data_IF_096761285666
#
_entry.id   IF_096761285666
#
_cell.length_a   1.000
_cell.length_b   1.000
_cell.length_c   1.000
_cell.angle_alpha   90.00
_cell.angle_beta   90.00
_cell.angle_gamma   90.00
#
_symmetry.space_group_name_H-M   'P 1'
#
loop_
_entity.id
_entity.type
_entity.pdbx_description
1 polymer ?
#
# COMPACT_ATOMS: atom_id res chain seq x y z
N UNK A 1 -14.82 25.43 -21.04
CA UNK A 1 -13.78 25.18 -21.24
C UNK A 1 -13.20 25.92 -22.58
N UNK A 2 -12.01 27.07 -22.27
CA UNK A 2 -11.99 27.87 -23.24
C UNK A 2 -10.81 27.13 -24.20
N UNK A 3 -10.07 27.89 -24.96
CA UNK A 3 -9.17 27.36 -25.94
C UNK A 3 -7.79 27.48 -25.31
N UNK A 4 -7.57 28.47 -24.44
CA UNK A 4 -6.59 28.79 -23.50
C UNK A 4 -6.59 27.45 -22.19
N UNK A 5 -7.50 27.29 -21.26
CA UNK A 5 -7.39 26.40 -20.68
C UNK A 5 -6.41 25.33 -21.34
N UNK A 6 -7.09 24.57 -21.92
CA UNK A 6 -6.83 23.40 -23.23
C UNK A 6 -5.11 23.50 -23.51
N UNK A 7 -4.88 24.37 -24.18
CA UNK A 7 -3.50 24.63 -24.17
C UNK A 7 -2.43 24.68 -22.85
N UNK A 8 -2.70 25.16 -21.45
CA UNK A 8 -2.23 24.89 -20.70
C UNK A 8 -2.21 23.51 -20.14
N UNK A 9 -3.49 23.14 -20.19
CA UNK A 9 -3.29 21.09 -19.54
C UNK A 9 -2.42 20.34 -20.80
N UNK A 10 -2.57 20.96 -22.26
CA UNK A 10 -1.67 20.11 -22.92
C UNK A 10 -0.11 20.35 -22.99
N UNK A 11 0.21 21.47 -22.41
CA UNK A 11 1.76 21.59 -22.04
C UNK A 11 1.98 20.87 -20.82
N UNK A 12 1.28 20.89 -19.91
CA UNK A 12 1.22 20.11 -18.65
C UNK A 12 1.62 18.89 -18.90
N UNK A 13 0.56 18.29 -19.72
CA UNK A 13 0.31 16.87 -19.78
C UNK A 13 2.01 16.51 -20.87
N UNK A 14 2.41 16.60 -21.46
CA UNK A 14 3.82 17.32 -22.28
C UNK A 14 4.40 16.63 -20.76
N UNK A 15 4.73 17.92 -20.42
CA UNK A 15 5.84 18.07 -19.31
C UNK A 15 5.99 17.17 -18.09
N UNK A 16 4.40 16.60 -17.76
CA UNK A 16 4.63 15.51 -16.93
C UNK A 16 4.90 14.10 -17.59
N UNK A 17 5.16 14.05 -18.72
CA UNK A 17 5.43 13.28 -19.50
C UNK A 17 5.19 11.65 -19.01
N UNK A 18 5.61 10.47 -19.14
CA UNK A 18 4.79 9.41 -18.98
C UNK A 18 4.60 8.60 -17.13
N UNK A 19 4.58 9.82 -16.01
CA UNK A 19 3.82 9.86 -14.90
C UNK A 19 2.67 8.77 -14.52
N UNK A 20 3.30 7.73 -13.28
CA UNK A 20 2.57 6.74 -13.24
C UNK A 20 0.75 7.10 -12.95
N UNK A 21 0.80 8.06 -12.38
CA UNK A 21 -0.10 8.99 -11.93
C UNK A 21 -0.64 10.47 -12.54
N UNK A 22 -0.40 10.76 -14.07
CA UNK A 22 -0.78 11.43 -14.63
C UNK A 22 -1.85 11.85 -14.67
N UNK A 23 -2.90 10.87 -15.24
CA UNK A 23 -4.11 11.41 -15.13
C UNK A 23 -5.01 12.05 -13.88
N UNK A 24 -4.73 11.48 -12.68
CA UNK A 24 -4.73 11.93 -11.44
C UNK A 24 -4.33 13.23 -11.06
N UNK A 25 -2.89 13.37 -11.41
CA UNK A 25 -2.55 14.64 -11.16
C UNK A 25 -3.70 15.95 -12.48
N UNK A 26 -3.72 15.57 -13.72
CA UNK A 26 -4.05 16.09 -14.67
C UNK A 26 -5.60 16.49 -14.01
N UNK A 27 -6.17 15.55 -13.48
CA UNK A 27 -8.06 16.23 -13.05
C UNK A 27 -7.97 16.91 -11.78
N UNK A 28 -6.58 16.13 -10.58
CA UNK A 28 -6.62 17.95 -9.62
C UNK A 28 -6.30 19.30 -10.09
N UNK A 29 -5.40 18.93 -11.36
CA UNK A 29 -5.42 20.86 -11.85
C UNK A 29 -6.53 20.91 -12.38
N UNK A 30 -7.24 20.19 -12.90
CA UNK A 30 -8.53 20.16 -13.88
C UNK A 30 -9.94 21.13 -12.68
N UNK A 31 -9.53 20.80 -11.65
CA UNK A 31 -10.47 20.51 -10.73
C UNK A 31 -9.82 21.95 -9.79
N UNK A 32 -8.94 22.52 -10.22
CA UNK A 32 -8.47 24.01 -9.14
C UNK A 32 -8.57 24.62 -10.06
N UNK A 33 -8.37 24.19 -11.61
CA UNK A 33 -8.34 25.61 -12.42
C UNK A 33 -10.21 26.19 -12.99
N UNK A 34 -11.21 24.75 -12.04
CA UNK A 34 -12.37 24.97 -12.79
C UNK A 34 -12.99 25.60 -11.15
N UNK A 35 -12.39 25.74 -10.28
CA UNK A 35 -13.04 26.40 -9.21
C UNK A 35 -12.21 27.92 -9.10
N UNK A 36 -11.20 27.81 -9.50
CA UNK A 36 -10.62 29.56 -10.00
C UNK A 36 -11.62 30.32 -10.64
N UNK A 37 -11.65 29.57 -11.82
CA UNK A 37 -13.01 30.36 -12.88
C UNK A 37 -14.42 30.62 -12.31
N UNK A 38 -14.64 29.90 -11.60
CA UNK A 38 -16.15 30.14 -10.82
C UNK A 38 -16.19 31.29 -9.80
N UNK A 39 -15.09 31.45 -8.95
CA UNK A 39 -14.47 32.68 -8.01
C UNK A 39 -14.40 33.37 -8.60
N UNK A 40 -13.81 33.95 -9.45
CA UNK A 40 -13.55 34.87 -10.33
C UNK A 40 -13.97 35.02 -11.95
N UNK A 41 -14.52 36.20 -12.13
CA UNK A 41 -14.69 36.23 -13.67
C UNK A 41 -13.78 37.07 -14.53
N UNK A 42 -12.67 35.63 -14.66
CA UNK A 42 -11.57 35.85 -15.25
C UNK A 42 -11.53 36.41 -16.54
N UNK A 43 -11.32 37.20 -17.07
CA UNK A 43 -11.38 37.81 -19.06
C UNK A 43 -10.56 36.70 -19.28
N UNK A 44 -11.18 36.24 -20.25
CA UNK A 44 -10.69 34.37 -21.21
C UNK A 44 -9.37 35.32 -21.92
N UNK A 45 -9.37 36.75 -22.39
CA UNK A 45 -7.87 37.24 -22.85
C UNK A 45 -6.50 37.29 -21.20
N UNK A 46 -6.57 36.74 -20.44
CA UNK A 46 -5.43 36.89 -19.65
C UNK A 46 -5.44 35.56 -19.14
N UNK A 47 -6.34 34.74 -19.36
CA UNK A 47 -6.31 33.44 -18.26
C UNK A 47 -5.29 32.37 -18.42
N UNK A 48 -4.58 32.45 -19.47
CA UNK A 48 -3.27 31.27 -19.53
C UNK A 48 -2.35 32.15 -18.32
N UNK A 49 -2.39 33.59 -18.54
CA UNK A 49 -1.23 34.06 -17.61
C UNK A 49 -1.57 33.89 -16.26
N UNK A 50 -2.79 34.38 -15.50
CA UNK A 50 -3.74 34.12 -13.91
C UNK A 50 -3.16 32.65 -13.81
N UNK A 51 -3.52 31.34 -14.95
CA UNK A 51 -2.99 30.32 -14.32
C UNK A 51 -1.47 30.41 -13.95
N UNK A 52 -1.01 30.84 -14.85
CA UNK A 52 0.91 30.46 -14.88
C UNK A 52 1.19 31.47 -13.25
N UNK A 53 0.31 32.15 -13.30
CA UNK A 53 0.86 33.15 -11.83
C UNK A 53 0.80 32.57 -10.57
N UNK A 54 -0.68 31.88 -10.34
CA UNK A 54 -1.34 31.19 -9.04
C UNK A 54 -0.52 29.68 -9.65
N UNK A 55 -1.19 28.84 -10.02
CA UNK A 55 -0.11 27.42 -10.23
C UNK A 55 1.10 27.03 -10.77
N UNK A 56 1.98 28.01 -11.23
CA UNK A 56 3.02 27.98 -11.32
C UNK A 56 3.09 27.62 -13.45
N UNK A 57 4.14 27.20 -13.71
CA UNK A 57 4.55 27.29 -15.25
C UNK A 57 3.88 25.69 -15.20
N UNK A 58 3.70 25.26 -16.54
CA UNK A 58 3.54 23.80 -16.77
C UNK A 58 4.86 23.08 -15.97
N UNK A 59 6.28 23.78 -16.29
CA UNK A 59 7.36 23.17 -16.10
C UNK A 59 7.74 22.85 -14.75
N UNK A 60 7.20 23.90 -13.82
CA UNK A 60 7.40 24.19 -12.61
C UNK A 60 6.79 23.25 -12.10
N UNK A 61 5.38 23.05 -12.37
CA UNK A 61 4.62 21.97 -11.40
C UNK A 61 5.02 20.39 -12.01
N UNK A 62 5.22 20.24 -13.40
CA UNK A 62 5.98 19.00 -13.72
C UNK A 62 7.48 19.02 -12.96
N UNK A 63 8.08 19.50 -12.28
CA UNK A 63 9.24 19.03 -12.03
C UNK A 63 9.28 18.90 -10.54
N UNK A 64 8.05 19.78 -9.85
CA UNK A 64 7.83 19.00 -8.49
C UNK A 64 6.70 17.83 -8.56
N UNK A 65 6.05 17.53 -9.26
CA UNK A 65 5.52 15.98 -9.37
C UNK A 65 7.24 14.77 -9.66
N UNK A 66 7.92 15.52 -10.74
CA UNK A 66 8.55 14.38 -10.79
C UNK A 66 10.09 14.26 -9.27
N UNK A 67 9.71 15.58 -8.75
CA UNK A 67 10.60 15.38 -7.69
C UNK A 67 9.56 14.33 -6.71
N UNK A 68 8.76 14.64 -5.94
CA UNK A 68 7.64 13.60 -5.41
C UNK A 68 7.25 12.30 -6.27
N UNK A 69 7.89 11.71 -7.10
CA UNK A 69 7.86 10.62 -7.94
C UNK A 69 9.02 10.11 -7.03
N UNK A 70 9.77 10.75 -6.50
CA UNK A 70 10.79 9.68 -5.56
C UNK A 70 10.03 8.94 -4.10
N UNK A 71 8.57 9.27 -4.02
CA UNK A 71 7.88 8.72 -2.73
C UNK A 71 6.60 8.69 -2.94
N UNK A 72 6.41 8.23 -4.70
CA UNK A 72 5.10 7.89 -4.95
C UNK A 72 3.94 6.46 -4.46
N UNK A 73 2.97 6.66 -4.22
CA UNK A 73 2.32 5.46 -3.38
C UNK A 73 2.59 3.97 -3.92
N UNK A 74 2.87 3.52 -5.21
CA UNK A 74 3.32 2.54 -5.48
C UNK A 74 4.85 2.12 -4.81
N UNK A 75 5.43 2.65 -4.92
CA UNK A 75 6.84 2.77 -4.41
C UNK A 75 6.61 2.03 -2.54
N UNK A 76 6.31 2.59 -1.77
CA UNK A 76 5.79 2.64 -0.45
C UNK A 76 4.47 1.06 -0.46
N UNK A 77 3.51 1.00 -1.47
CA UNK A 77 2.98 -0.85 -1.75
C UNK A 77 3.81 -1.43 -1.98
N UNK A 78 4.75 -1.20 -2.72
CA UNK A 78 5.41 -2.41 -3.01
C UNK A 78 6.69 -2.78 -2.08
N UNK A 79 6.77 -1.94 -1.05
CA UNK A 79 7.81 -1.86 -0.17
C UNK A 79 7.01 -3.11 0.90
N UNK A 80 6.12 -2.72 1.01
CA UNK A 80 4.88 -3.71 1.63
C UNK A 80 5.02 -4.87 1.36
N UNK A 81 5.08 -5.23 0.14
CA UNK A 81 4.39 -6.46 -0.68
C UNK A 81 5.74 -7.34 -0.11
N UNK A 82 6.63 -6.91 -0.66
CA UNK A 82 8.21 -7.05 -0.63
C UNK A 82 9.10 -7.14 0.94
N UNK A 83 8.16 -6.48 2.22
CA UNK A 83 8.73 -6.72 3.59
C UNK A 83 7.56 -8.22 3.80
N UNK A 84 6.46 -8.36 3.28
CA UNK A 84 5.32 -9.85 3.57
C UNK A 84 5.43 -10.51 3.00
N UNK A 85 6.41 -10.57 1.90
CA UNK A 85 7.03 -11.67 1.03
C UNK A 85 8.37 -12.24 1.65
N UNK A 86 9.05 -11.36 2.39
CA UNK A 86 10.45 -11.68 3.32
C UNK A 86 9.94 -12.25 4.34
N UNK A 87 9.03 -11.69 4.92
CA UNK A 87 8.92 -12.54 6.37
C UNK A 87 8.13 -14.28 5.53
N UNK A 88 7.32 -13.81 5.07
CA UNK A 88 6.94 -15.74 4.13
C UNK A 88 8.21 -16.35 4.12
N UNK A 89 8.91 -15.72 2.87
CA UNK A 89 10.07 -17.10 2.70
C UNK A 89 11.37 -17.45 3.81
N UNK A 90 11.37 -16.21 4.51
CA UNK A 90 12.20 -16.05 5.51
C UNK A 90 11.71 -17.59 6.76
N UNK A 91 10.13 -17.52 6.85
CA UNK A 91 9.20 -18.61 7.26
C UNK A 91 9.41 -19.95 6.81
N UNK A 92 9.51 -19.71 5.64
CA UNK A 92 9.70 -21.21 5.08
C UNK A 92 10.93 -21.23 4.61
N UNK A 93 12.38 -20.57 4.61
CA UNK A 93 13.16 -21.07 4.81
C UNK A 93 14.09 -22.18 6.33
N UNK A 94 13.16 -20.89 6.89
CA UNK A 94 13.57 -21.66 8.85
C UNK A 94 13.01 -22.69 8.87
N UNK A 95 11.49 -23.06 8.03
CA UNK A 95 11.09 -24.38 8.73
C UNK A 95 11.58 -25.74 7.57
N UNK A 96 12.44 -25.30 6.89
CA UNK A 96 13.06 -26.25 5.96
C UNK A 96 14.45 -26.51 6.38
N UNK A 97 15.23 -25.45 6.72
CA UNK A 97 16.40 -25.16 7.70
C UNK A 97 16.05 -26.45 9.04
N UNK A 98 15.14 -26.29 9.85
CA UNK A 98 14.97 -26.74 11.15
C UNK A 98 14.88 -28.44 10.53
N UNK A 99 13.51 -28.60 9.37
CA UNK A 99 13.16 -30.25 8.92
C UNK A 99 14.66 -31.09 8.34
N UNK A 100 15.14 -30.21 7.46
CA UNK A 100 15.82 -30.85 6.89
C UNK A 100 17.54 -30.67 7.20
N UNK A 101 17.84 -29.55 7.66
CA UNK A 101 19.51 -29.20 7.91
C UNK A 101 19.64 -29.39 9.40
N UNK A 102 18.70 -29.57 10.17
CA UNK A 102 19.07 -29.65 11.88
C UNK A 102 19.83 -28.67 12.10
N UNK A 103 20.27 -27.46 11.55
CA UNK A 103 21.26 -26.50 12.47
C UNK A 103 20.74 -26.15 13.43
N UNK A 104 21.69 -26.03 14.71
CA UNK A 104 21.66 -25.65 15.98
C UNK A 104 20.90 -24.39 15.87
N UNK A 105 21.53 -23.28 15.40
CA UNK A 105 20.77 -22.13 14.99
C UNK A 105 19.49 -21.56 14.74
N UNK A 106 19.35 -22.46 13.87
CA UNK A 106 17.35 -22.74 13.47
C UNK A 106 16.58 -23.04 14.53
N UNK A 107 17.03 -24.38 15.15
CA UNK A 107 16.77 -24.99 16.25
C UNK A 107 16.29 -24.05 17.43
N UNK A 108 17.34 -23.54 18.18
CA UNK A 108 17.22 -22.43 19.33
C UNK A 108 16.18 -21.10 18.22
N UNK A 109 15.99 -20.68 17.00
CA UNK A 109 15.45 -19.88 16.78
C UNK A 109 13.60 -20.35 16.74
N UNK A 110 13.36 -21.85 16.42
CA UNK A 110 12.11 -22.29 16.29
C UNK A 110 11.86 -22.45 17.62
N UNK A 111 12.67 -23.06 18.66
CA UNK A 111 11.95 -23.19 19.81
C UNK A 111 11.43 -21.99 20.45
N UNK A 112 11.95 -21.05 20.38
CA UNK A 112 11.42 -19.68 20.78
C UNK A 112 10.15 -19.23 20.11
N UNK A 113 10.03 -19.61 19.20
CA UNK A 113 8.82 -19.37 18.40
C UNK A 113 7.74 -19.67 18.48
N UNK A 114 7.86 -21.62 19.42
CA UNK A 114 6.70 -22.27 19.48
C UNK A 114 6.04 -21.25 20.65
N UNK A 115 7.20 -20.76 21.28
CA UNK A 115 6.46 -20.07 22.47
C UNK A 115 5.73 -19.04 22.42
N UNK A 116 5.87 -18.35 21.51
CA UNK A 116 5.42 -16.84 21.35
C UNK A 116 4.37 -16.65 20.13
N UNK A 117 3.18 -17.34 20.11
CA UNK A 117 2.44 -17.12 18.51
C UNK A 117 1.12 -16.77 18.96
N UNK A 118 1.02 -16.50 20.11
CA UNK A 118 -0.06 -15.30 20.43
C UNK A 118 0.69 -13.61 19.93
N UNK A 119 1.59 -13.86 20.32
CA UNK A 119 2.63 -11.98 20.42
C UNK A 119 2.56 -12.26 18.75
N UNK A 120 3.05 -13.18 18.04
CA UNK A 120 3.42 -12.90 16.51
C UNK A 120 2.56 -12.56 15.95
N UNK A 121 1.46 -12.85 16.11
CA UNK A 121 -0.39 -12.97 15.78
C UNK A 121 -0.62 -10.98 16.06
N UNK A 122 0.03 -10.99 17.14
CA UNK A 122 -0.59 -9.77 17.51
C UNK A 122 0.43 -8.66 16.92
N UNK A 123 1.42 -8.75 16.70
CA UNK A 123 2.47 -7.90 16.30
C UNK A 123 1.68 -8.11 14.73
N UNK A 124 1.60 -9.11 14.14
CA UNK A 124 0.97 -8.94 12.81
C UNK A 124 0.02 -8.21 12.17
N UNK A 125 -1.13 -8.53 13.36
CA UNK A 125 -2.34 -7.30 13.50
C UNK A 125 -2.09 -6.07 13.14
N UNK A 126 -0.98 -5.54 14.50
CA UNK A 126 -0.25 -4.28 14.78
C UNK A 126 -0.03 -3.71 13.41
N UNK A 127 0.89 -4.30 12.69
CA UNK A 127 1.47 -4.14 11.18
C UNK A 127 0.64 -3.90 10.44
N UNK A 128 -0.54 -4.19 10.49
CA UNK A 128 -1.42 -4.37 9.21
C UNK A 128 -2.49 -3.30 9.38
N UNK A 129 -2.79 -3.08 10.59
CA UNK A 129 -2.87 -1.49 11.30
C UNK A 129 -2.39 -0.14 11.02
N UNK A 130 -1.17 -0.54 11.42
CA UNK A 130 -0.52 0.43 11.02
C UNK A 130 -0.01 0.65 9.69
N UNK A 131 0.15 -0.25 8.53
CA UNK A 131 -0.18 0.13 7.20
C UNK A 131 -1.63 1.04 6.64
N UNK A 132 -2.34 0.40 7.48
CA UNK A 132 -3.64 1.25 6.86
C UNK A 132 -3.80 2.22 6.85
N UNK A 133 -2.99 2.47 8.28
CA UNK A 133 -2.94 4.19 8.88
C UNK A 133 -1.89 5.32 7.97
N UNK A 134 -1.09 4.31 7.44
CA UNK A 134 -0.02 5.20 6.50
C UNK A 134 -0.54 5.71 4.98
N UNK A 135 -1.08 4.54 4.73
CA UNK A 135 -1.74 4.68 3.22
C UNK A 135 -3.08 5.67 3.43
N UNK A 136 -3.87 5.78 4.83
CA UNK A 136 -4.70 6.70 5.14
C UNK A 136 -4.38 8.00 5.04
N UNK A 137 -3.33 8.05 5.68
CA UNK A 137 -2.25 9.61 6.26
C UNK A 137 -2.22 9.84 4.78
N UNK A 138 -1.14 8.69 3.91
CA UNK A 138 -0.45 9.65 2.66
C UNK A 138 -0.91 9.59 1.43
N UNK A 139 -2.17 8.75 1.23
CA UNK A 139 -2.77 9.00 0.11
C UNK A 139 -4.75 9.19 0.24
N UNK A 140 -4.92 9.67 1.22
CA UNK A 140 -6.12 10.19 1.71
C UNK A 140 -7.20 9.45 0.98
N UNK A 141 -8.35 10.03 0.15
CA UNK A 141 -9.84 9.52 -0.67
C UNK A 141 -9.12 8.54 -1.70
N UNK A 142 -7.81 8.70 -2.58
CA UNK A 142 -7.36 7.89 -3.46
C UNK A 142 -6.83 6.42 -2.76
N UNK A 143 -5.87 6.77 -1.53
CA UNK A 143 -5.52 5.27 -1.12
C UNK A 143 -6.55 4.12 -0.78
N UNK A 144 -7.57 4.01 -0.88
CA UNK A 144 -8.70 3.01 -0.65
C UNK A 144 -8.65 1.91 -1.77
N UNK A 145 -7.90 2.05 -3.11
CA UNK A 145 -8.18 0.95 -4.17
C UNK A 145 -6.64 0.65 -4.05
N UNK A 146 -5.80 1.33 -3.69
CA UNK A 146 -4.31 0.73 -3.29
C UNK A 146 -4.44 -0.21 -2.10
N UNK A 147 -4.54 0.12 -0.84
CA UNK A 147 -5.01 -0.60 0.38
C UNK A 147 -5.68 -1.68 0.02
N UNK A 148 -6.55 -1.94 -0.77
CA UNK A 148 -7.74 -2.96 -1.09
C UNK A 148 -6.70 -3.94 -2.38
N UNK A 149 -5.74 -3.65 -2.99
CA UNK A 149 -5.00 -4.61 -3.62
C UNK A 149 -3.57 -4.88 -3.35
N UNK A 150 -3.32 -4.36 -2.20
CA UNK A 150 -1.80 -4.19 -1.31
C UNK A 150 -2.35 -5.36 -0.37
N UNK A 151 -3.29 -5.32 -0.05
CA UNK A 151 -3.96 -6.29 0.91
C UNK A 151 -3.85 -7.10 0.67
N UNK A 152 -5.34 -7.78 -0.72
CA UNK A 152 -5.04 -9.04 -1.08
C UNK A 152 -3.87 -9.49 -1.82
N UNK A 153 -2.83 -9.12 -2.13
CA UNK A 153 -1.77 -9.51 -2.72
C UNK A 153 -0.71 -9.94 -1.90
N UNK A 154 -0.87 -9.37 -0.49
CA UNK A 154 -0.39 -9.69 0.74
C UNK A 154 -0.99 -10.97 1.37
N UNK A 155 -2.31 -11.20 1.10
CA UNK A 155 -3.04 -11.86 1.71
C UNK A 155 -3.20 -13.15 0.91
N UNK A 156 -3.01 -13.13 0.50
CA UNK A 156 -3.55 -14.17 -1.21
C UNK A 156 -2.49 -15.49 -0.24
N UNK A 157 -1.22 -15.25 -0.45
CA UNK A 157 0.06 -16.22 -0.50
C UNK A 157 -0.24 -16.68 0.88
N UNK A 158 -0.81 -15.99 2.44
CA UNK A 158 -0.50 -16.61 3.42
C UNK A 158 -1.94 -17.57 3.46
N UNK A 159 -3.22 -17.33 2.90
CA UNK A 159 -4.29 -18.34 2.86
C UNK A 159 -4.21 -19.18 2.07
N UNK A 160 -3.34 -19.36 0.77
CA UNK A 160 -3.14 -20.61 0.04
C UNK A 160 -2.25 -21.17 0.78
N UNK A 161 -0.68 -20.95 1.89
CA UNK A 161 -0.47 -21.72 2.34
C UNK A 161 -0.91 -22.76 3.47
N UNK A 162 -1.93 -21.90 4.32
CA UNK A 162 -3.09 -22.30 5.29
C UNK A 162 -3.86 -23.64 4.04
N UNK A 163 -4.13 -23.57 3.69
CA UNK A 163 -5.16 -24.18 3.00
C UNK A 163 -4.46 -25.59 2.21
N UNK A 164 -3.10 -25.44 1.96
CA UNK A 164 -1.85 -26.51 1.41
C UNK A 164 -1.74 -27.67 2.79
N UNK A 165 -1.61 -26.53 3.44
CA UNK A 165 -1.51 -27.69 5.05
C UNK A 165 -2.49 -28.23 5.35
N UNK A 166 -3.97 -27.92 5.20
CA UNK A 166 -5.24 -28.60 5.48
C UNK A 166 -5.01 -29.72 4.44
N UNK A 167 -5.07 -29.57 3.31
CA UNK A 167 -5.40 -30.07 2.69
C UNK A 167 -4.12 -31.88 2.78
N UNK A 168 -3.38 -31.20 3.42
CA UNK A 168 -2.17 -32.27 3.80
C UNK A 168 -1.30 -32.50 2.46
N UNK A 169 -1.23 -31.17 1.39
CA UNK A 169 -0.21 -31.17 0.31
C UNK A 169 1.55 -31.23 1.06
N UNK A 170 1.25 -30.23 2.15
CA UNK A 170 2.23 -29.92 2.82
C UNK A 170 2.19 -30.98 4.54
N UNK A 171 3.00 -31.83 4.92
CA UNK A 171 2.96 -32.48 6.23
C UNK A 171 3.00 -31.14 7.78
N UNK A 172 1.71 -31.54 7.75
CA UNK A 172 1.43 -30.56 9.24
C UNK A 172 2.48 -31.05 10.49
N UNK A 173 3.35 -31.52 9.66
CA UNK A 173 4.59 -32.39 11.40
C UNK A 173 5.56 -31.66 11.27
N UNK A 174 5.89 -31.23 10.09
CA UNK A 174 6.82 -29.97 9.54
C UNK A 174 6.37 -28.73 10.52
N UNK A 175 5.50 -28.51 11.26
CA UNK A 175 4.86 -27.55 11.67
C UNK A 175 4.19 -27.41 13.43
N UNK A 176 4.63 -28.63 13.30
CA UNK A 176 4.39 -29.08 14.62
C UNK A 176 5.51 -28.99 15.84
N UNK A 177 4.97 -27.78 17.01
CA UNK A 177 4.11 -27.70 17.84
C UNK A 177 3.39 -26.41 17.35
N UNK A 178 4.00 -25.89 16.57
CA UNK A 178 3.59 -24.06 16.20
C UNK A 178 2.43 -24.06 15.69
N UNK A 179 1.98 -25.02 14.39
CA UNK A 179 0.51 -24.87 13.74
C UNK A 179 -0.01 -26.16 13.75
N UNK A 180 -0.72 -26.34 14.94
CA UNK A 180 -2.41 -27.28 15.02
C UNK A 180 -3.02 -27.13 14.49
N UNK A 181 -3.65 -28.14 14.21
CA UNK A 181 -5.32 -27.76 13.39
C UNK A 181 -6.27 -26.83 13.80
N UNK A 182 -6.30 -26.48 15.13
CA UNK A 182 -6.51 -25.68 16.20
C UNK A 182 -6.29 -24.09 15.97
N UNK A 183 -4.71 -23.80 15.66
CA UNK A 183 -4.31 -22.79 15.49
C UNK A 183 -4.17 -22.49 13.87
N UNK A 184 -4.15 -23.10 13.19
CA UNK A 184 -4.51 -22.53 11.51
C UNK A 184 -5.70 -22.33 11.54
N UNK A 185 -7.22 -23.34 12.19
CA UNK A 185 -8.38 -22.37 12.28
C UNK A 185 -8.72 -20.64 13.02
N UNK A 186 -7.48 -20.65 14.01
CA UNK A 186 -7.65 -19.05 14.98
C UNK A 186 -6.82 -18.66 13.62
N UNK A 187 -5.58 -18.25 12.89
CA UNK A 187 -5.30 -18.15 12.06
C UNK A 187 -5.84 -17.74 10.56
N UNK A 188 -6.98 -18.81 10.22
CA UNK A 188 -7.73 -17.90 9.38
C UNK A 188 -8.60 -17.00 9.84
N UNK A 189 -9.33 -17.36 10.61
CA UNK A 189 -10.30 -16.22 11.46
C UNK A 189 -9.50 -14.69 11.64
N UNK A 190 -8.22 -15.02 11.96
CA UNK A 190 -7.87 -13.68 12.53
C UNK A 190 -7.29 -12.55 11.12
N UNK A 191 -6.99 -13.60 10.26
CA UNK A 191 -6.54 -13.51 8.70
C UNK A 191 -8.15 -12.44 7.87
N UNK A 192 -9.36 -12.89 8.12
CA UNK A 192 -9.89 -12.10 7.94
C UNK A 192 -10.53 -10.85 8.72
N UNK A 193 -9.81 -10.98 9.64
CA UNK A 193 -10.03 -9.66 10.86
C UNK A 193 -8.92 -8.53 10.32
N UNK A 194 -7.65 -9.31 9.69
CA UNK A 194 -6.65 -8.39 8.85
C UNK A 194 -7.31 -7.44 8.12
N UNK A 195 -8.17 -7.64 7.69
CA UNK A 195 -9.16 -6.12 6.56
C UNK A 195 -10.02 -5.44 7.24
N UNK A 196 -10.72 -5.52 8.51
CA UNK A 196 -11.41 -4.55 9.44
C UNK A 196 -10.61 -3.63 10.13
N UNK A 197 -9.10 -4.23 10.60
CA UNK A 197 -8.72 -3.79 11.30
C UNK A 197 -7.45 -3.05 10.31
N UNK A 198 -7.13 -3.06 9.00
CA UNK A 198 -6.27 -1.73 8.17
C UNK A 198 -6.96 -1.07 8.21
N UNK A 199 -8.45 -1.10 7.63
CA UNK A 199 -10.06 -0.30 7.30
C UNK A 199 -9.78 0.74 8.59
N UNK A 200 -9.59 0.24 9.56
CA UNK A 200 -9.78 1.34 10.84
C UNK A 200 -8.78 2.01 10.75
N UNK A 201 -7.46 1.61 10.98
CA UNK A 201 -6.08 1.86 10.83
C UNK A 201 -6.11 3.31 9.63
N UNK A 202 -6.56 2.87 8.17
CA UNK A 202 -6.70 4.20 6.95
C UNK A 202 -7.93 4.94 7.70
N UNK A 203 -9.37 4.37 8.29
CA UNK A 203 -9.75 5.92 8.19
C UNK A 203 -9.50 6.95 8.84
N UNK A 204 -8.55 6.09 9.96
CA UNK A 204 -8.06 6.80 11.18
C UNK A 204 -6.57 8.08 10.83
N UNK A 205 -5.68 7.50 9.65
CA UNK A 205 -5.07 7.89 9.17
C UNK A 205 -5.64 9.16 7.95
N UNK A 206 -6.78 8.97 7.05
CA UNK A 206 -7.36 9.47 6.58
C UNK A 206 -7.90 11.14 7.17
N UNK A 207 -8.54 10.86 8.49
CA UNK A 207 -8.59 12.02 9.55
C UNK A 207 -7.58 12.88 9.90
N UNK A 208 -6.27 12.29 9.62
CA UNK A 208 -5.29 13.34 9.78
C UNK A 208 -4.39 14.39 8.68
N UNK A 209 -5.30 13.65 7.59
CA UNK A 209 -4.88 13.90 6.68
C UNK A 209 -5.17 15.20 5.91
N UNK A 210 -6.54 15.71 6.89
CA UNK A 210 -7.13 16.72 6.32
C UNK A 210 -6.92 17.84 7.23
#
# INVERSE_FOLDING_TARGET
MTLKDQRFFLELSEEIGNHPDKQEILADYEMHVFEMLQEESIDDQNLYSELVKRLGTPQEIAQIWKQETIITPKRTQWLFVIINAGIFIGGALLTLSYNIFHWNWAELIWENLINIPLIIMLLYIMFWGLIGYEIGKEFGHGGYRLMQKTFLFSIVPNILLMYLIIFKIIPYTWFQPLLSFRFIVVCIVFTAFLYPVSMVGYRWGKKVSV
#
